data_IF_479540476541
#
_entry.id   IF_479540476541
#
_cell.length_a   1.000
_cell.length_b   1.000
_cell.length_c   1.000
_cell.angle_alpha   90.00
_cell.angle_beta   90.00
_cell.angle_gamma   90.00
#
_symmetry.space_group_name_H-M   'P 1'
#
loop_
_entity.id
_entity.type
_entity.pdbx_description
1 polymer ?
#
# COMPACT_ATOMS: atom_id res chain seq x y z
N UNK A 1 -10.52 21.62 16.64
CA UNK A 1 -9.13 21.29 16.50
C UNK A 1 -8.35 22.41 17.78
N UNK A 2 -8.14 22.16 18.83
CA UNK A 2 -7.74 23.22 19.81
C UNK A 2 -6.05 23.34 19.15
N UNK A 3 -6.34 24.53 19.24
CA UNK A 3 -4.80 25.16 18.84
C UNK A 3 -3.74 25.02 19.39
N UNK A 4 -3.92 25.04 20.91
CA UNK A 4 -2.10 24.04 21.34
C UNK A 4 -2.17 22.74 20.89
N UNK A 5 -2.97 21.89 20.15
CA UNK A 5 -2.73 20.54 19.44
C UNK A 5 -2.06 21.04 18.15
N UNK A 6 -2.46 22.06 17.59
CA UNK A 6 -1.61 22.19 15.96
C UNK A 6 -0.28 23.54 16.44
N UNK A 7 -0.19 23.48 17.70
CA UNK A 7 1.50 24.05 17.71
C UNK A 7 2.22 23.05 18.09
N UNK A 8 1.81 22.38 19.10
CA UNK A 8 2.61 20.86 19.59
C UNK A 8 2.96 20.60 18.11
N UNK A 9 2.01 20.21 17.40
CA UNK A 9 2.64 19.13 16.29
C UNK A 9 3.56 20.10 14.99
N UNK A 10 3.34 21.58 15.16
CA UNK A 10 4.34 22.44 14.27
C UNK A 10 5.88 22.56 14.95
N UNK A 11 5.80 22.19 16.21
CA UNK A 11 6.93 21.89 17.00
C UNK A 11 7.60 20.67 16.74
N UNK A 12 7.04 19.69 17.02
CA UNK A 12 7.22 18.14 16.53
C UNK A 12 7.56 17.75 15.57
N UNK A 13 7.80 18.31 14.03
CA UNK A 13 7.95 18.54 12.59
C UNK A 13 9.50 19.30 12.70
N UNK A 14 9.17 20.32 13.18
CA UNK A 14 10.70 20.89 13.45
C UNK A 14 11.50 20.13 13.84
N UNK A 15 11.77 19.94 14.95
CA UNK A 15 12.06 19.04 16.24
C UNK A 15 12.47 17.76 15.16
N UNK A 16 11.41 17.14 14.50
CA UNK A 16 11.85 15.64 13.98
C UNK A 16 12.87 16.34 12.35
N UNK A 17 12.42 17.08 11.76
CA UNK A 17 13.40 17.78 10.50
C UNK A 17 14.63 18.14 10.94
N UNK A 18 15.05 19.27 11.91
CA UNK A 18 16.12 19.51 12.64
C UNK A 18 17.31 18.11 12.89
N UNK A 19 16.80 17.84 13.49
CA UNK A 19 17.02 16.03 14.02
C UNK A 19 18.19 15.38 13.07
N UNK A 20 17.32 14.92 12.10
CA UNK A 20 16.80 13.92 11.13
C UNK A 20 18.42 14.59 10.10
N UNK A 21 18.18 16.32 9.92
CA UNK A 21 19.22 17.01 8.92
C UNK A 21 20.23 17.30 9.83
N UNK A 22 20.66 16.85 11.23
CA UNK A 22 21.52 17.40 11.62
C UNK A 22 22.62 16.42 12.10
N UNK A 23 21.86 14.31 11.87
CA UNK A 23 22.51 13.60 11.99
C UNK A 23 23.26 13.14 10.44
N UNK A 24 22.90 13.35 9.65
CA UNK A 24 23.32 13.45 8.15
C UNK A 24 24.98 14.39 7.64
N UNK A 25 26.24 13.72 7.68
CA UNK A 25 27.23 14.43 7.32
C UNK A 25 27.24 14.63 5.46
N UNK A 26 27.37 15.80 5.09
CA UNK A 26 27.84 16.20 3.48
C UNK A 26 28.32 14.51 2.80
N UNK A 27 29.09 13.55 3.48
CA UNK A 27 29.65 12.76 3.06
C UNK A 27 28.72 11.59 3.09
N UNK A 28 27.80 11.62 3.51
CA UNK A 28 26.81 10.67 3.36
C UNK A 28 25.82 10.91 2.45
N UNK A 29 25.66 12.32 2.35
CA UNK A 29 24.54 13.04 1.29
C UNK A 29 25.11 13.26 -0.13
N UNK A 30 26.54 12.72 -0.22
CA UNK A 30 27.24 12.77 -1.48
C UNK A 30 27.59 14.38 -2.02
N UNK A 31 27.67 14.82 -0.94
CA UNK A 31 28.52 15.99 -1.26
C UNK A 31 29.90 16.63 -1.00
N UNK A 32 30.24 17.19 -1.78
CA UNK A 32 31.70 17.37 -1.34
C UNK A 32 32.47 18.36 -0.50
N UNK A 33 33.06 17.97 0.34
CA UNK A 33 33.37 18.73 2.04
C UNK A 33 34.20 20.19 1.29
N UNK A 34 33.33 20.91 1.71
CA UNK A 34 33.77 22.70 1.10
C UNK A 34 34.12 23.02 2.58
N UNK A 35 35.19 23.11 3.33
CA UNK A 35 35.75 24.28 4.47
C UNK A 35 35.16 23.83 5.60
N UNK A 36 35.78 24.32 7.17
CA UNK A 36 35.14 24.48 8.52
C UNK A 36 33.56 24.78 8.45
N UNK A 37 33.35 23.80 8.86
CA UNK A 37 31.96 23.45 9.33
C UNK A 37 31.56 24.50 10.44
N UNK A 38 30.44 25.30 11.05
CA UNK A 38 30.21 25.52 12.46
C UNK A 38 28.79 24.90 12.91
N UNK A 39 28.32 24.04 11.97
CA UNK A 39 27.11 23.12 12.83
C UNK A 39 27.10 21.88 12.39
N UNK A 40 27.16 20.92 12.98
CA UNK A 40 27.30 19.06 12.70
C UNK A 40 25.77 19.34 11.48
N UNK A 41 25.92 18.30 10.54
CA UNK A 41 25.39 18.00 9.55
C UNK A 41 24.94 18.79 8.79
N UNK A 42 23.65 18.55 7.76
CA UNK A 42 23.62 19.06 6.76
C UNK A 42 23.20 20.54 6.77
N UNK A 43 23.26 21.40 6.25
CA UNK A 43 22.97 23.14 6.22
C UNK A 43 20.93 22.75 5.21
N UNK A 44 20.41 23.44 5.13
CA UNK A 44 19.54 24.35 4.80
C UNK A 44 19.19 23.96 3.66
N UNK A 45 20.46 24.58 2.91
CA UNK A 45 20.53 25.16 1.48
C UNK A 45 20.91 23.85 1.00
N UNK A 46 21.65 22.67 1.47
CA UNK A 46 21.95 21.41 1.07
C UNK A 46 20.92 20.14 0.97
N UNK A 47 20.10 20.59 2.37
CA UNK A 47 18.67 19.22 1.95
C UNK A 47 17.73 20.24 0.79
N UNK A 48 17.24 21.26 0.65
CA UNK A 48 16.87 22.05 -0.27
C UNK A 48 17.16 21.72 -1.60
N UNK A 49 18.50 21.60 -2.00
CA UNK A 49 19.52 21.29 -3.32
C UNK A 49 19.08 20.00 -3.59
N UNK A 50 19.25 19.31 -2.30
CA UNK A 50 19.36 17.58 -2.73
C UNK A 50 17.48 17.04 -3.03
N UNK A 51 16.80 17.67 -2.10
CA UNK A 51 15.48 17.05 -2.30
C UNK A 51 14.94 17.76 -3.93
N UNK A 52 15.41 19.07 -4.08
CA UNK A 52 15.21 19.62 -5.67
C UNK A 52 13.83 20.75 -5.26
N UNK A 53 14.01 21.32 -3.98
CA UNK A 53 12.89 22.02 -3.52
C UNK A 53 13.49 23.61 -3.45
N UNK A 54 12.74 24.59 -3.43
CA UNK A 54 12.90 25.45 -2.98
C UNK A 54 13.27 25.92 -1.16
N UNK A 55 15.17 26.61 -1.36
CA UNK A 55 15.45 26.68 -0.07
C UNK A 55 14.56 27.81 0.70
N UNK A 56 13.63 28.75 0.09
CA UNK A 56 12.65 29.88 1.25
C UNK A 56 11.32 28.55 1.55
N UNK A 57 11.22 27.74 0.93
CA UNK A 57 9.92 26.43 1.10
C UNK A 57 10.47 25.29 2.14
N UNK A 58 11.10 24.96 1.97
CA UNK A 58 12.13 24.45 2.85
C UNK A 58 12.15 24.33 4.59
N UNK A 59 12.89 26.14 4.02
CA UNK A 59 12.93 26.78 5.39
C UNK A 59 11.96 27.21 6.22
N UNK A 60 10.72 27.20 5.62
CA UNK A 60 9.74 27.41 5.96
C UNK A 60 8.74 26.50 6.62
N UNK A 61 9.33 25.12 5.65
CA UNK A 61 8.54 23.91 6.37
C UNK A 61 9.36 23.28 7.89
N UNK A 62 10.54 23.24 7.53
CA UNK A 62 11.61 22.85 8.92
C UNK A 62 10.71 23.86 10.10
N UNK A 63 10.97 25.03 9.62
CA UNK A 63 10.06 26.11 10.72
C UNK A 63 9.06 26.16 11.28
N UNK A 64 8.04 24.95 10.96
CA UNK A 64 6.41 24.63 11.29
C UNK A 64 5.49 25.46 10.87
N UNK A 65 6.10 26.33 9.61
CA UNK A 65 4.90 27.46 9.48
C UNK A 65 3.86 26.90 8.71
N UNK A 66 2.70 27.15 8.59
CA UNK A 66 1.64 27.12 7.88
C UNK A 66 1.58 27.49 6.30
N UNK A 67 2.20 26.15 5.62
CA UNK A 67 2.39 26.24 4.73
C UNK A 67 1.57 24.55 3.94
N UNK A 68 1.24 24.59 2.83
CA UNK A 68 0.52 23.53 2.06
C UNK A 68 1.85 22.90 1.44
N UNK A 69 2.06 21.76 1.52
CA UNK A 69 3.17 21.08 0.57
C UNK A 69 2.46 20.05 -0.17
N UNK A 70 3.27 19.29 -1.07
CA UNK A 70 2.52 18.61 -2.02
C UNK A 70 3.36 16.58 -1.06
N UNK A 71 2.51 15.96 -1.66
CA UNK A 71 3.54 14.74 -1.24
C UNK A 71 4.31 14.70 -2.00
N UNK A 72 4.46 14.92 -3.26
CA UNK A 72 5.47 14.91 -3.65
C UNK A 72 7.36 15.64 -2.89
N UNK A 73 7.12 16.63 -2.42
CA UNK A 73 7.71 17.52 -1.59
C UNK A 73 8.06 16.56 -0.58
N UNK A 74 7.59 16.51 0.34
CA UNK A 74 7.75 15.07 1.58
C UNK A 74 8.37 13.97 0.95
N UNK A 75 7.96 13.44 0.00
CA UNK A 75 9.21 12.11 -0.53
C UNK A 75 10.35 12.62 -0.90
N UNK A 76 10.63 14.01 -1.45
CA UNK A 76 12.20 14.34 -2.03
C UNK A 76 12.73 14.85 -0.90
N UNK A 77 11.87 15.53 0.32
CA UNK A 77 12.44 15.41 1.50
C UNK A 77 12.77 14.44 2.45
N UNK A 78 12.08 13.49 2.66
CA UNK A 78 12.10 12.29 2.83
C UNK A 78 13.69 11.42 2.75
N UNK A 79 13.37 11.47 1.07
CA UNK A 79 14.52 11.32 0.59
C UNK A 79 16.24 11.81 0.78
N UNK A 80 15.97 13.12 0.27
CA UNK A 80 17.16 13.79 0.73
C UNK A 80 17.77 13.70 2.39
N UNK A 81 16.90 13.59 3.61
CA UNK A 81 17.41 13.21 4.60
C UNK A 81 17.17 11.78 4.84
N UNK A 82 17.07 10.62 4.23
CA UNK A 82 17.60 9.50 3.97
C UNK A 82 16.73 8.77 4.80
N UNK A 83 15.36 9.24 5.62
CA UNK A 83 14.44 8.90 6.17
C UNK A 83 14.15 7.45 5.63
N UNK A 84 13.90 6.23 7.01
CA UNK A 84 13.20 4.88 6.48
C UNK A 84 12.07 5.36 6.55
N UNK A 85 11.03 3.97 6.29
CA UNK A 85 9.62 4.14 6.09
C UNK A 85 9.00 4.65 7.06
N UNK A 86 9.41 4.13 8.50
CA UNK A 86 9.00 4.16 9.45
C UNK A 86 8.95 5.87 10.08
N UNK A 87 10.18 6.46 10.01
CA UNK A 87 10.58 8.19 9.25
C UNK A 87 9.80 8.82 8.30
N UNK A 88 9.45 8.04 7.40
CA UNK A 88 9.18 8.41 6.11
C UNK A 88 7.20 8.90 6.54
N UNK A 89 6.90 8.01 6.70
CA UNK A 89 5.46 7.42 7.49
C UNK A 89 5.34 8.69 8.58
N UNK A 90 6.27 8.72 9.96
CA UNK A 90 6.18 10.03 10.83
C UNK A 90 5.99 11.22 9.80
N UNK A 91 7.00 11.52 9.42
CA UNK A 91 7.22 12.90 8.57
C UNK A 91 5.66 13.25 7.95
N UNK A 92 4.80 12.19 7.21
CA UNK A 92 3.50 12.05 6.24
C UNK A 92 2.62 12.46 7.36
N UNK A 93 2.54 11.96 8.65
CA UNK A 93 1.77 12.42 9.82
C UNK A 93 1.72 13.65 10.55
N UNK A 94 2.91 13.96 10.98
CA UNK A 94 3.40 15.00 11.00
C UNK A 94 2.65 16.79 10.21
N UNK A 95 3.21 16.16 8.82
CA UNK A 95 2.90 17.45 7.60
C UNK A 95 1.12 17.38 7.57
N UNK A 96 0.95 16.30 7.28
CA UNK A 96 -0.28 16.02 6.84
C UNK A 96 -1.61 15.53 6.97
N UNK A 97 -1.14 14.24 8.37
CA UNK A 97 -2.12 14.05 9.45
C UNK A 97 -2.60 12.65 8.51
N UNK A 98 -2.03 12.21 7.85
CA UNK A 98 -2.12 10.99 6.85
C UNK A 98 -1.12 10.58 6.73
N UNK A 99 -0.75 9.01 6.88
CA UNK A 99 0.78 8.46 5.98
C UNK A 99 0.73 8.35 5.07
N UNK A 100 1.96 7.97 3.91
CA UNK A 100 2.22 8.86 2.33
C UNK A 100 1.44 7.51 1.84
N UNK A 101 1.28 8.58 1.04
CA UNK A 101 0.54 7.68 -0.19
C UNK A 101 1.39 6.06 -0.39
N UNK A 102 0.87 5.21 -0.68
CA UNK A 102 1.30 3.87 -0.88
C UNK A 102 2.35 3.58 -2.32
N UNK A 103 3.44 4.48 -1.87
CA UNK A 103 4.53 3.40 -3.40
C UNK A 103 3.87 2.47 -4.03
N UNK A 104 2.60 2.19 -4.70
CA UNK A 104 2.05 1.06 -5.04
C UNK A 104 3.46 0.13 -6.26
N UNK A 105 4.53 0.59 -5.95
CA UNK A 105 5.91 0.01 -6.88
C UNK A 105 6.61 -0.73 -5.84
N UNK A 106 6.39 -1.76 -6.74
CA UNK A 106 7.65 -2.63 -6.85
C UNK A 106 8.31 -3.99 -5.50
N UNK A 107 7.66 -5.44 -5.69
CA UNK A 107 7.63 -6.14 -5.01
C UNK A 107 8.26 -5.84 -3.09
N UNK A 108 7.15 -5.66 -2.79
CA UNK A 108 7.07 -5.23 -1.42
C UNK A 108 6.94 -6.87 -0.77
N UNK A 109 8.07 -7.44 -0.44
CA UNK A 109 8.42 -8.33 0.17
C UNK A 109 7.99 -8.57 1.58
N UNK A 110 7.13 -9.82 1.93
CA UNK A 110 7.04 -9.48 3.19
C UNK A 110 8.15 -10.01 4.32
N UNK A 111 8.00 -9.89 5.67
CA UNK A 111 8.93 -9.96 6.57
C UNK A 111 9.28 -11.56 6.76
N UNK A 112 10.24 -11.95 6.76
CA UNK A 112 10.34 -13.64 6.99
C UNK A 112 9.34 -13.88 8.18
N UNK A 113 9.32 -13.42 9.28
CA UNK A 113 8.22 -13.28 10.42
C UNK A 113 6.41 -13.87 9.47
N UNK A 114 6.23 -12.77 8.93
CA UNK A 114 5.24 -13.04 8.08
C UNK A 114 4.92 -14.32 6.97
N UNK A 115 5.81 -14.33 6.38
CA UNK A 115 6.38 -15.71 5.56
C UNK A 115 6.41 -17.16 7.48
N UNK A 116 6.68 -17.33 8.44
CA UNK A 116 6.60 -17.68 8.94
C UNK A 116 5.28 -18.29 9.37
N UNK A 117 4.98 -17.01 9.40
CA UNK A 117 3.21 -17.61 10.07
C UNK A 117 2.63 -17.77 8.63
N UNK A 118 2.39 -17.46 7.73
CA UNK A 118 2.01 -18.02 6.22
C UNK A 118 1.91 -19.24 6.47
N UNK A 119 3.20 -19.83 6.43
CA UNK A 119 3.73 -21.59 6.23
C UNK A 119 3.00 -22.78 7.68
N UNK A 120 3.20 -21.59 8.99
CA UNK A 120 2.46 -22.41 9.91
C UNK A 120 0.67 -22.59 9.81
N UNK A 121 0.00 -21.84 9.06
CA UNK A 121 -1.56 -22.18 8.46
C UNK A 121 -1.16 -22.91 7.16
N UNK A 122 -0.94 -24.12 8.39
CA UNK A 122 -1.15 -25.41 6.97
C UNK A 122 -2.17 -25.55 5.78
N UNK A 123 -3.35 -25.60 7.07
CA UNK A 123 -4.60 -25.99 6.22
C UNK A 123 -5.87 -25.13 5.95
N UNK A 124 -5.23 -24.08 5.81
CA UNK A 124 -6.25 -22.99 5.71
C UNK A 124 -5.31 -21.58 4.96
N UNK A 125 -5.81 -21.76 3.85
CA UNK A 125 -5.68 -20.31 2.42
C UNK A 125 -5.20 -19.61 3.12
N UNK A 126 -3.90 -18.67 2.77
CA UNK A 126 -3.55 -17.57 3.27
C UNK A 126 -2.84 -16.81 2.11
N UNK A 127 -2.69 -15.59 2.13
CA UNK A 127 -2.06 -14.65 1.14
C UNK A 127 -1.58 -13.32 1.83
N UNK A 128 -0.82 -12.64 1.18
CA UNK A 128 -0.61 -11.06 1.89
C UNK A 128 -0.71 -10.59 0.83
N UNK A 129 -1.45 -9.59 0.35
CA UNK A 129 -1.46 -8.22 -0.78
C UNK A 129 -1.50 -7.19 0.09
N UNK A 130 -1.01 -6.17 -1.11
CA UNK A 130 -0.45 -4.98 -1.06
C UNK A 130 -2.08 -4.31 -1.38
N UNK A 131 -1.76 -2.61 -1.17
CA UNK A 131 -2.73 -1.78 -1.64
C UNK A 131 -3.61 -2.26 -2.88
N UNK A 132 -2.90 -2.30 -4.25
CA UNK A 132 -3.19 -2.46 -5.35
C UNK A 132 -3.89 -4.15 -5.68
N UNK A 133 -3.89 -5.00 -4.38
CA UNK A 133 -4.36 -6.10 -4.36
C UNK A 133 -3.21 -6.64 -4.96
N UNK A 134 -1.73 -6.91 -5.58
CA UNK A 134 -0.72 -7.47 -5.79
C UNK A 134 -0.89 -8.67 -4.57
N UNK A 135 -0.65 -10.04 -4.77
CA UNK A 135 -0.50 -10.77 -4.08
C UNK A 135 1.16 -11.08 -4.25
N UNK A 136 1.54 -10.72 -2.75
CA UNK A 136 3.09 -10.33 -2.47
C UNK A 136 3.69 -11.63 -1.97
N UNK A 137 3.05 -12.68 -1.00
CA UNK A 137 3.52 -14.07 -0.39
C UNK A 137 1.86 -15.03 -0.53
N UNK A 138 2.01 -16.29 0.08
CA UNK A 138 1.03 -16.96 -0.02
C UNK A 138 1.41 -18.00 0.66
N UNK A 139 0.66 -18.96 1.31
CA UNK A 139 1.53 -20.41 1.77
C UNK A 139 0.85 -21.67 0.81
N UNK A 140 1.04 -22.85 0.73
CA UNK A 140 0.84 -23.70 0.40
C UNK A 140 -0.47 -24.12 -0.21
N UNK A 141 -1.51 -24.10 1.06
CA UNK A 141 -2.75 -24.16 1.02
C UNK A 141 -3.35 -23.30 -0.17
N UNK A 142 -3.02 -21.76 0.19
CA UNK A 142 -3.55 -20.92 -1.00
C UNK A 142 -3.21 -21.24 -2.47
N UNK A 143 -1.80 -21.68 -2.66
CA UNK A 143 -1.11 -21.88 -3.92
C UNK A 143 -2.11 -23.32 -4.27
N UNK A 144 -2.14 -24.13 -3.61
CA UNK A 144 -2.87 -25.54 -4.02
C UNK A 144 -4.42 -24.64 -4.53
N UNK A 145 -4.94 -24.18 -3.71
CA UNK A 145 -6.52 -23.55 -3.90
C UNK A 145 -6.28 -22.60 -5.18
N UNK A 146 -5.31 -21.42 -5.67
CA UNK A 146 -5.57 -20.01 -6.55
C UNK A 146 -4.47 -20.67 -7.78
N UNK A 147 -3.33 -21.42 -7.50
CA UNK A 147 -2.47 -21.87 -8.24
C UNK A 147 -1.33 -20.45 -8.41
N UNK A 148 -1.19 -19.42 -7.53
CA UNK A 148 -0.16 -18.76 -7.65
C UNK A 148 1.28 -18.81 -8.42
N UNK A 149 1.87 -19.98 -8.04
CA UNK A 149 3.37 -20.48 -7.94
C UNK A 149 2.95 -20.34 -9.59
N UNK A 150 2.42 -21.07 -10.21
CA UNK A 150 2.04 -21.16 -11.70
C UNK A 150 1.43 -20.26 -12.48
N UNK A 151 1.36 -19.19 -12.11
CA UNK A 151 0.96 -18.22 -12.84
C UNK A 151 2.08 -17.17 -13.05
N UNK A 152 1.61 -15.87 -15.00
CA UNK A 152 2.63 -15.30 -15.21
C UNK A 152 2.22 -14.09 -13.76
N UNK A 153 3.37 -13.37 -14.06
CA UNK A 153 3.85 -12.04 -12.67
C UNK A 153 2.20 -11.19 -12.88
N UNK A 154 1.97 -10.91 -14.38
CA UNK A 154 0.92 -10.35 -15.04
C UNK A 154 -0.56 -10.78 -14.41
N UNK A 155 -0.96 -11.89 -13.86
CA UNK A 155 -2.03 -12.31 -13.01
C UNK A 155 -1.71 -12.48 -12.01
N UNK A 156 -1.04 -12.21 -10.86
CA UNK A 156 -0.26 -11.86 -9.72
C UNK A 156 -1.53 -11.08 -8.96
N UNK A 157 -2.37 -10.12 -9.47
CA UNK A 157 -3.38 -9.64 -8.83
C UNK A 157 -4.47 -9.86 -8.68
N UNK A 158 -5.40 -9.89 -7.54
CA UNK A 158 -6.34 -10.37 -6.93
C UNK A 158 -7.75 -10.32 -8.27
N UNK A 159 -7.33 -8.85 -8.82
CA UNK A 159 -8.76 -8.43 -9.68
C UNK A 159 -8.38 -8.76 -11.00
N UNK A 160 -7.60 -9.18 -11.39
CA UNK A 160 -7.21 -9.47 -12.98
C UNK A 160 -7.21 -11.69 -12.99
N UNK A 161 -6.77 -11.79 -11.69
CA UNK A 161 -7.36 -13.02 -11.68
C UNK A 161 -8.90 -13.54 -11.46
N UNK A 162 -9.65 -12.27 -10.93
CA UNK A 162 -11.26 -12.34 -10.78
C UNK A 162 -11.90 -12.23 -11.98
N UNK A 163 -11.00 -10.70 -13.01
CA UNK A 163 -11.90 -10.29 -13.80
C UNK A 163 -11.22 -10.59 -15.51
N UNK A 164 -9.98 -11.24 -15.33
CA UNK A 164 -9.07 -11.78 -16.96
C UNK A 164 -9.17 -13.13 -16.58
N UNK A 165 -9.27 -13.99 -15.91
CA UNK A 165 -8.73 -15.25 -15.77
C UNK A 165 -10.13 -16.01 -15.70
N UNK A 166 -10.01 -16.57 -17.00
CA UNK A 166 -11.28 -17.30 -17.72
C UNK A 166 -11.38 -18.67 -16.59
N UNK A 167 -10.37 -19.04 -16.01
CA UNK A 167 -10.39 -20.38 -15.36
C UNK A 167 -10.96 -20.15 -13.75
N UNK A 168 -10.15 -18.98 -13.40
CA UNK A 168 -10.64 -18.35 -11.66
C UNK A 168 -12.36 -18.06 -12.19
N UNK A 169 -12.19 -17.58 -12.95
CA UNK A 169 -14.37 -17.23 -13.56
C UNK A 169 -14.93 -18.75 -13.43
N UNK A 170 -14.89 -19.70 -14.25
CA UNK A 170 -15.53 -20.91 -14.33
C UNK A 170 -15.46 -21.18 -12.76
N UNK A 171 -14.54 -21.29 -11.89
CA UNK A 171 -14.19 -21.83 -10.74
C UNK A 171 -15.25 -20.82 -9.85
N UNK A 172 -15.38 -19.95 -9.69
CA UNK A 172 -16.44 -18.94 -8.85
C UNK A 172 -17.89 -19.23 -9.52
N UNK A 173 -18.42 -19.94 -8.66
CA UNK A 173 -20.15 -20.46 -9.35
C UNK A 173 -21.12 -19.04 -9.02
N UNK A 174 -20.87 -18.61 -7.88
CA UNK A 174 -21.53 -16.86 -7.62
C UNK A 174 -20.69 -15.69 -8.48
N UNK A 175 -20.40 -15.59 -9.22
CA UNK A 175 -19.13 -14.77 -9.53
C UNK A 175 -19.41 -13.46 -9.83
N UNK A 176 -21.11 -13.88 -10.71
CA UNK A 176 -21.81 -12.58 -10.80
C UNK A 176 -21.93 -11.58 -10.13
N UNK A 177 -22.24 -12.31 -8.85
CA UNK A 177 -22.48 -11.92 -7.49
C UNK A 177 -21.77 -11.19 -6.62
N UNK A 178 -20.39 -12.18 -6.83
CA UNK A 178 -19.26 -11.89 -6.03
C UNK A 178 -18.35 -10.95 -6.28
N UNK A 179 -18.09 -10.86 -7.46
CA UNK A 179 -16.94 -9.84 -8.31
C UNK A 179 -17.80 -8.43 -8.26
N UNK A 180 -18.70 -8.06 -8.24
CA UNK A 180 -19.31 -6.78 -7.76
C UNK A 180 -19.00 -5.99 -6.74
N UNK A 181 -18.85 -7.32 -5.44
CA UNK A 181 -18.20 -7.26 -4.27
C UNK A 181 -16.53 -6.61 -3.44
N UNK A 182 -16.40 -7.89 -4.42
CA UNK A 182 -14.53 -7.41 -4.38
C UNK A 182 -14.19 -5.61 -5.32
N UNK A 183 -14.99 -5.86 -5.98
CA UNK A 183 -14.95 -4.37 -6.92
C UNK A 183 -15.37 -3.07 -5.94
N UNK A 184 -16.44 -3.11 -5.12
CA UNK A 184 -16.75 -2.15 -4.24
C UNK A 184 -15.93 -2.38 -3.05
N UNK A 185 -15.12 -3.03 -2.74
CA UNK A 185 -14.07 -2.79 -1.79
C UNK A 185 -12.72 -2.99 -2.71
N UNK A 186 -12.48 -2.97 -3.58
CA UNK A 186 -10.95 -2.16 -4.05
C UNK A 186 -11.27 -0.84 -4.07
N UNK A 187 -12.66 -0.69 -4.78
CA UNK A 187 -12.92 0.97 -5.09
C UNK A 187 -12.23 1.82 -3.33
N UNK A 188 -12.57 1.28 -1.85
CA UNK A 188 -12.22 1.76 -0.81
C UNK A 188 -10.40 1.90 -0.92
N UNK A 189 -10.38 0.88 -1.67
CA UNK A 189 -8.33 0.89 -1.11
C UNK A 189 -7.92 1.98 -2.33
N UNK A 190 -8.79 1.98 -3.58
CA UNK A 190 -7.78 2.90 -4.95
C UNK A 190 -8.12 4.85 -4.32
N UNK A 191 -9.33 4.92 -3.55
CA UNK A 191 -9.53 6.54 -3.08
C UNK A 191 -8.81 6.34 -1.54
N UNK A 192 -7.70 5.72 -1.54
CA UNK A 192 -6.42 5.78 -0.71
C UNK A 192 -5.34 6.63 -1.16
N UNK A 193 -5.26 6.14 -2.84
CA UNK A 193 -4.07 6.53 -3.68
C UNK A 193 -5.07 7.17 -5.00
N UNK A 194 -6.07 7.99 -5.31
CA UNK A 194 -6.71 7.67 -6.77
C UNK A 194 -5.35 8.62 -7.76
N UNK A 195 -4.69 9.21 -7.14
CA UNK A 195 -3.64 9.39 -8.24
C UNK A 195 -2.65 9.02 -8.03
N UNK A 196 -2.50 7.38 -7.58
CA UNK A 196 -1.03 6.98 -8.13
C UNK A 196 -1.04 6.54 -9.34
N UNK A 197 0.07 6.60 -10.03
CA UNK A 197 0.23 5.79 -11.64
C UNK A 197 -0.16 4.29 -11.65
N UNK A 198 0.17 3.82 -10.96
CA UNK A 198 -0.20 2.01 -11.08
C UNK A 198 -1.04 1.65 -10.98
N UNK A 199 -2.09 2.28 -9.68
CA UNK A 199 -3.77 1.98 -9.43
C UNK A 199 -4.21 2.22 -10.64
N UNK A 200 -3.73 3.48 -11.26
CA UNK A 200 -4.79 3.98 -12.66
C UNK A 200 -4.32 3.07 -13.53
N UNK A 201 -2.86 2.72 -13.65
CA UNK A 201 -2.70 1.66 -15.23
C UNK A 201 -3.51 0.41 -14.56
N UNK A 202 -3.74 -0.32 -13.74
CA UNK A 202 -4.16 -1.25 -13.00
C UNK A 202 -5.88 -1.19 -13.68
N UNK A 203 -6.12 -0.15 -13.54
CA UNK A 203 -7.96 0.34 -13.40
C UNK A 203 -8.24 0.16 -15.14
N UNK A 204 -7.48 1.05 -15.93
CA UNK A 204 -7.24 0.89 -17.55
C UNK A 204 -6.74 -0.46 -17.93
N UNK A 205 -5.95 -0.84 -17.28
CA UNK A 205 -5.42 -2.06 -18.02
C UNK A 205 -7.04 -3.32 -17.77
N UNK A 206 -7.32 -3.41 -16.66
CA UNK A 206 -8.66 -4.20 -16.41
C UNK A 206 -10.45 -3.59 -16.96
N UNK A 207 -10.47 -2.88 -17.90
CA UNK A 207 -11.58 -1.94 -18.61
C UNK A 207 -11.05 -2.54 -19.51
N UNK A 208 -10.18 -2.72 -20.32
CA UNK A 208 -9.59 -3.23 -21.24
C UNK A 208 -9.97 -4.23 -21.73
N UNK A 209 -9.22 -5.50 -20.68
CA UNK A 209 -9.82 -7.10 -20.48
C UNK A 209 -10.87 -7.28 -20.07
N UNK A 210 -11.78 -6.45 -19.63
CA UNK A 210 -13.23 -6.75 -19.23
C UNK A 210 -14.28 -6.02 -19.34
N UNK A 211 -15.21 -6.66 -20.34
CA UNK A 211 -16.22 -5.37 -19.88
C UNK A 211 -16.92 -5.32 -18.94
N UNK A 212 -17.88 -6.30 -18.13
CA UNK A 212 -18.21 -6.40 -16.73
C UNK A 212 -17.46 -5.90 -15.86
N UNK A 213 -15.72 -5.51 -15.96
CA UNK A 213 -15.30 -4.51 -14.92
C UNK A 213 -15.35 -3.04 -15.42
N UNK A 214 -15.23 -2.76 -16.90
CA UNK A 214 -15.53 -1.77 -16.99
C UNK A 214 -17.38 -1.27 -16.77
N UNK A 215 -18.03 -1.65 -17.17
CA UNK A 215 -19.56 -1.66 -17.39
C UNK A 215 -19.94 -1.43 -15.14
N UNK A 216 -18.99 -2.19 -14.46
CA UNK A 216 -18.95 -1.86 -13.03
C UNK A 216 -18.27 -1.00 -12.45
N UNK A 217 -17.07 -0.68 -13.13
CA UNK A 217 -16.26 0.32 -12.39
C UNK A 217 -17.25 1.71 -12.52
N UNK A 218 -18.06 2.20 -14.07
CA UNK A 218 -18.37 3.58 -14.38
C UNK A 218 -19.41 3.29 -13.52
N UNK A 219 -20.20 2.57 -13.18
CA UNK A 219 -21.68 2.31 -11.96
C UNK A 219 -21.18 3.47 -10.85
N UNK A 220 -22.45 3.98 -10.13
CA UNK A 220 -22.54 4.01 -8.54
C UNK A 220 -21.89 3.13 -7.87
N UNK A 221 -21.01 3.12 -7.11
CA UNK A 221 -21.00 2.55 -5.85
C UNK A 221 -22.31 2.38 -4.95
N UNK A 222 -22.28 0.57 -5.40
CA UNK A 222 -23.53 0.56 -4.34
C UNK A 222 -23.27 0.13 -2.60
N UNK A 223 -24.24 0.67 -1.70
CA UNK A 223 -24.00 0.67 -0.33
C UNK A 223 -23.42 -0.33 0.63
N UNK A 224 -23.18 -1.86 -0.32
CA UNK A 224 -23.19 -2.95 0.60
C UNK A 224 -21.97 -3.21 0.36
N UNK A 225 -20.85 -3.37 1.32
CA UNK A 225 -19.25 -3.81 1.34
C UNK A 225 -19.79 -4.64 2.46
N UNK A 226 -20.21 -6.08 2.29
CA UNK A 226 -20.72 -6.74 3.02
C UNK A 226 -19.09 -7.86 2.71
N UNK A 227 -18.76 -7.68 4.04
CA UNK A 227 -17.13 -8.81 4.27
C UNK A 227 -17.45 -10.04 3.70
N UNK A 228 -16.85 -10.89 2.58
CA UNK A 228 -16.96 -11.86 1.69
C UNK A 228 -17.09 -13.65 2.08
N UNK A 229 -18.44 -13.77 1.49
CA UNK A 229 -18.58 -14.99 1.37
C UNK A 229 -18.18 -15.00 -0.23
N UNK A 230 -16.88 -15.87 -0.17
CA UNK A 230 -17.16 -16.44 -2.03
C UNK A 230 -16.94 -18.09 -1.62
N UNK A 231 -17.93 -18.07 -3.01
CA UNK A 231 -17.96 -19.92 -2.82
C UNK A 231 -16.76 -19.81 -4.32
N UNK A 232 -15.72 -20.95 -4.02
CA UNK A 232 -15.04 -21.57 -5.36
C UNK A 232 -15.04 -23.33 -4.93
N UNK A 233 -14.98 -23.63 -6.81
CA UNK A 233 -15.06 -24.90 -6.61
C UNK A 233 -13.35 -25.43 -6.66
N UNK A 234 -13.24 -26.19 -6.07
CA UNK A 234 -11.91 -26.91 -6.17
C UNK A 234 -11.75 -28.19 -6.77
N UNK A 235 -10.97 -28.64 -7.36
CA UNK A 235 -10.83 -30.05 -8.64
C UNK A 235 -10.98 -31.36 -7.71
N UNK A 236 -10.30 -30.85 -6.36
CA UNK A 236 -10.28 -32.33 -5.70
C UNK A 236 -11.42 -32.20 -4.34
N UNK A 237 -11.63 -31.02 -4.18
CA UNK A 237 -12.61 -31.14 -2.63
C UNK A 237 -14.39 -31.12 -3.78
N UNK A 238 -14.66 -30.32 -4.72
CA UNK A 238 -15.57 -30.12 -4.91
C UNK A 238 -16.10 -28.78 -4.98
N UNK A 239 -17.37 -28.50 -4.56
CA UNK A 239 -17.34 -26.76 -4.31
C UNK A 239 -17.09 -26.52 -2.58
N UNK A 240 -16.41 -25.61 -2.94
CA UNK A 240 -16.54 -24.99 -1.28
C UNK A 240 -16.81 -23.72 -1.22
N UNK A 241 -17.30 -23.71 0.38
CA UNK A 241 -17.62 -21.80 0.36
C UNK A 241 -16.55 -21.71 1.39
N UNK A 242 -16.17 -20.28 1.13
CA UNK A 242 -15.42 -19.70 2.57
C UNK A 242 -15.54 -18.23 3.07
N UNK A 243 -15.41 -18.17 3.99
CA UNK A 243 -15.24 -16.85 4.70
C UNK A 243 -14.41 -16.39 5.42
N UNK A 244 -13.57 -15.15 4.62
CA UNK A 244 -12.24 -14.73 4.58
C UNK A 244 -12.74 -13.62 5.88
N UNK A 245 -11.26 -13.43 6.47
CA UNK A 245 -10.75 -12.84 7.61
C UNK A 245 -9.45 -11.58 6.64
N UNK A 246 -9.73 -10.40 7.36
CA UNK A 246 -8.56 -10.09 6.56
C UNK A 246 -7.81 -8.93 8.02
N UNK A 247 -6.48 -9.42 7.61
CA UNK A 247 -5.77 -8.92 8.97
C UNK A 247 -4.51 -7.78 8.40
N UNK A 248 -4.55 -6.47 9.10
CA UNK A 248 -3.60 -5.63 8.86
C UNK A 248 -2.45 -6.42 9.27
N UNK A 249 -1.17 -6.88 8.88
CA UNK A 249 0.12 -7.17 8.93
C UNK A 249 1.41 -6.39 8.51
N UNK A 250 1.24 -4.90 8.26
CA UNK A 250 1.52 -3.80 7.72
C UNK A 250 1.09 -2.76 7.40
N UNK A 251 1.11 -2.13 8.74
CA UNK A 251 -0.15 -0.65 7.81
C UNK A 251 0.82 0.64 6.87
N UNK A 252 1.61 0.37 7.35
CA UNK A 252 2.77 1.30 6.67
C UNK A 252 3.15 1.08 5.49
N UNK A 253 2.54 -0.23 5.03
CA UNK A 253 3.19 -0.58 3.61
C UNK A 253 1.99 -1.18 2.81
N UNK A 254 0.28 -1.00 3.63
CA UNK A 254 -0.58 -1.02 3.31
C UNK A 254 -0.74 -2.65 2.97
N UNK A 255 -0.13 -3.70 3.96
CA UNK A 255 -0.16 -4.91 3.68
C UNK A 255 -0.78 -5.93 4.07
N UNK A 256 -2.07 -6.61 3.94
CA UNK A 256 -2.91 -6.98 4.61
C UNK A 256 -2.92 -9.09 4.01
N UNK A 257 -3.01 -9.26 5.66
CA UNK A 257 -2.78 -10.79 5.35
C UNK A 257 -4.69 -11.44 4.97
N UNK A 258 -5.15 -12.18 4.30
CA UNK A 258 -5.96 -12.54 4.11
C UNK A 258 -6.46 -14.23 4.44
N UNK A 259 -7.25 -14.77 4.78
CA UNK A 259 -7.20 -16.12 5.37
C UNK A 259 -8.55 -16.27 5.54
N UNK A 260 -8.50 -17.77 4.95
CA UNK A 260 -10.08 -18.18 4.23
C UNK A 260 -10.31 -19.29 5.35
N UNK A 261 -11.39 -19.68 5.28
CA UNK A 261 -12.08 -20.46 6.39
C UNK A 261 -13.06 -21.18 5.72
N UNK A 262 -12.68 -22.35 5.49
CA UNK A 262 -13.97 -23.07 4.85
C UNK A 262 -14.99 -23.59 5.61
N UNK A 263 -16.14 -23.26 4.85
CA UNK A 263 -17.79 -23.55 5.63
C UNK A 263 -18.17 -24.76 5.34
N UNK A 264 -18.59 -25.51 6.59
CA UNK A 264 -19.21 -26.80 6.26
C UNK A 264 -20.21 -26.62 5.24
N UNK A 265 -20.32 -28.01 3.99
CA UNK A 265 -20.85 -28.28 3.46
C UNK A 265 -22.27 -28.29 4.21
N UNK A 266 -23.52 -27.09 4.00
CA UNK A 266 -24.53 -27.42 4.41
C UNK A 266 -25.29 -28.79 4.05
N UNK A 267 -25.41 -29.74 4.58
CA UNK A 267 -26.12 -31.09 4.36
C UNK A 267 -27.34 -31.24 3.86
#
# INVERSE_FOLDING_TARGET
VNERSLERSKNELSEFLTRHRAKLTPADAGLAFTGRRRTPGLRREEVAALAGVGLTWYTWFEQGRDIRVSEAFLLNVARALKLDDAECSHLFLLAHKRPPPPEAHHRVTVSPLIQTLLDELTVRPAHVINLRWDVVAWNAAADALFGFSARQPELGNILQMVFADPEIRRRMPAWREDAPKLLAQFRYDFAVAPDDPSMLALVESLKDLSADFRRWWAAPGGDEVRRGIGSLIDAGAGRLRFRHETLVVDEHRHLRMVVYFAEPALA
#
